data_IF_766924069843
#
_entry.id   IF_766924069843
#
_cell.length_a   1.000
_cell.length_b   1.000
_cell.length_c   1.000
_cell.angle_alpha   90.00
_cell.angle_beta   90.00
_cell.angle_gamma   90.00
#
_symmetry.space_group_name_H-M   'P 1'
#
loop_
_entity.id
_entity.type
_entity.pdbx_description
1 polymer ?
#
# COMPACT_ATOMS: atom_id res chain seq x y z
N UNK A 1 29.50 -30.51 -42.84
CA UNK A 1 29.09 -30.45 -41.71
C UNK A 1 28.00 -29.83 -41.00
N UNK A 2 26.77 -30.18 -41.66
CA UNK A 2 25.72 -29.68 -40.92
C UNK A 2 24.92 -29.36 -39.61
N UNK A 3 25.26 -28.29 -38.50
CA UNK A 3 24.83 -29.05 -37.04
C UNK A 3 22.98 -29.41 -37.36
N UNK A 4 22.73 -30.30 -36.45
CA UNK A 4 21.43 -30.80 -36.61
C UNK A 4 20.61 -29.27 -35.62
N UNK A 5 19.81 -29.26 -36.14
CA UNK A 5 18.97 -28.05 -35.88
C UNK A 5 17.97 -28.40 -34.53
N UNK A 6 18.32 -28.27 -33.57
CA UNK A 6 17.64 -28.57 -32.30
C UNK A 6 16.20 -28.28 -32.08
N UNK A 7 15.04 -29.23 -32.56
CA UNK A 7 13.95 -28.90 -33.04
C UNK A 7 12.83 -28.23 -31.48
N UNK A 8 12.94 -26.90 -31.52
CA UNK A 8 12.52 -26.22 -30.51
C UNK A 8 10.93 -26.79 -30.32
N UNK A 9 10.47 -27.52 -29.55
CA UNK A 9 8.96 -28.57 -29.17
C UNK A 9 8.30 -26.92 -28.69
N UNK A 10 7.04 -26.42 -29.48
CA UNK A 10 6.23 -25.44 -29.34
C UNK A 10 6.03 -25.46 -27.80
N UNK A 11 5.93 -24.61 -27.26
CA UNK A 11 5.62 -24.05 -26.05
C UNK A 11 4.17 -23.60 -25.84
N UNK A 12 3.19 -24.73 -25.13
CA UNK A 12 2.06 -24.79 -25.51
C UNK A 12 1.33 -23.26 -24.75
N UNK A 13 -0.10 -22.98 -25.51
CA UNK A 13 -0.58 -21.75 -25.01
C UNK A 13 -0.97 -21.75 -23.50
N UNK A 14 -0.63 -22.97 -22.69
CA UNK A 14 -1.11 -22.82 -21.45
C UNK A 14 0.39 -22.35 -20.66
N UNK A 15 1.35 -22.91 -21.04
CA UNK A 15 2.78 -22.56 -20.10
C UNK A 15 2.78 -20.94 -20.42
N UNK A 16 3.04 -20.60 -21.93
CA UNK A 16 2.59 -18.80 -21.69
C UNK A 16 1.99 -18.42 -20.43
N UNK A 17 0.92 -18.82 -20.80
CA UNK A 17 -0.32 -18.10 -19.89
C UNK A 17 0.08 -18.24 -18.29
N UNK A 18 0.95 -19.19 -17.97
CA UNK A 18 1.28 -19.72 -16.48
C UNK A 18 2.21 -18.74 -16.10
N UNK A 19 2.81 -18.62 -17.57
CA UNK A 19 4.43 -18.22 -16.94
C UNK A 19 4.38 -16.69 -16.71
N UNK A 20 3.48 -16.22 -17.72
CA UNK A 20 3.08 -14.84 -17.88
C UNK A 20 2.18 -14.13 -16.40
N UNK A 21 1.42 -15.24 -15.84
CA UNK A 21 0.57 -14.79 -14.72
C UNK A 21 1.37 -14.85 -13.77
N UNK A 22 2.26 -15.75 -13.50
CA UNK A 22 3.33 -15.48 -12.18
C UNK A 22 4.18 -14.45 -12.12
N UNK A 23 4.44 -14.31 -13.25
CA UNK A 23 5.83 -13.42 -13.13
C UNK A 23 5.06 -11.70 -13.32
N UNK A 24 3.45 -11.68 -13.28
CA UNK A 24 2.66 -10.35 -13.18
C UNK A 24 2.26 -10.40 -11.49
N UNK A 25 2.33 -11.50 -11.18
CA UNK A 25 1.82 -11.63 -9.41
C UNK A 25 3.44 -11.59 -8.70
N UNK A 26 4.16 -11.81 -9.70
CA UNK A 26 5.65 -11.88 -8.29
C UNK A 26 5.64 -10.35 -8.45
N UNK A 27 5.56 -9.48 -9.53
CA UNK A 27 5.70 -8.03 -9.98
C UNK A 27 4.44 -7.42 -9.04
N UNK A 28 3.37 -8.00 -9.11
CA UNK A 28 2.25 -6.78 -7.98
C UNK A 28 2.74 -7.26 -6.43
N UNK A 29 3.00 -8.32 -5.89
CA UNK A 29 3.85 -8.82 -4.75
C UNK A 29 5.04 -7.63 -4.28
N UNK A 30 6.13 -7.50 -5.17
CA UNK A 30 7.02 -6.64 -5.08
C UNK A 30 6.57 -5.16 -4.61
N UNK A 31 5.87 -4.69 -5.90
CA UNK A 31 5.12 -3.73 -6.11
C UNK A 31 4.55 -2.98 -4.21
N UNK A 32 3.30 -3.91 -3.98
CA UNK A 32 3.05 -3.63 -2.96
C UNK A 32 4.16 -3.45 -1.75
N UNK A 33 4.81 -4.77 -1.79
CA UNK A 33 5.67 -4.66 -0.37
C UNK A 33 6.73 -2.88 -0.79
N UNK A 34 6.83 -2.63 -2.16
CA UNK A 34 7.93 -1.38 -1.88
C UNK A 34 6.81 -0.10 -1.33
N UNK A 35 5.30 -0.27 -1.82
CA UNK A 35 4.75 0.69 -1.71
C UNK A 35 4.11 0.48 0.26
N UNK A 36 4.29 -0.94 0.74
CA UNK A 36 4.24 -0.53 2.30
C UNK A 36 5.19 0.04 2.95
N UNK A 37 6.36 0.01 2.48
CA UNK A 37 7.41 0.58 3.25
C UNK A 37 7.54 2.59 2.81
N UNK A 38 6.76 2.64 1.72
CA UNK A 38 6.68 4.00 1.01
C UNK A 38 5.82 4.90 2.41
N UNK A 39 4.43 3.87 2.59
CA UNK A 39 3.52 4.45 3.50
C UNK A 39 4.02 4.46 5.18
N UNK A 40 4.79 3.59 5.64
CA UNK A 40 5.49 3.60 6.55
C UNK A 40 6.25 5.18 6.98
N UNK A 41 6.76 5.58 5.88
CA UNK A 41 8.19 6.88 5.30
C UNK A 41 7.27 7.99 5.43
N UNK A 42 5.98 7.90 4.39
CA UNK A 42 5.45 8.94 4.84
C UNK A 42 4.43 9.34 5.90
N UNK A 43 3.77 8.39 6.13
CA UNK A 43 3.15 8.62 7.64
C UNK A 43 4.25 8.89 9.07
N UNK A 44 5.24 9.20 8.87
CA UNK A 44 6.44 8.66 10.29
C UNK A 44 5.80 10.39 10.64
N UNK A 45 5.64 11.59 10.19
CA UNK A 45 5.02 12.26 10.82
C UNK A 45 3.97 12.30 11.70
N UNK A 46 2.99 11.86 11.79
CA UNK A 46 2.07 11.39 12.58
C UNK A 46 2.38 10.95 13.73
N UNK A 47 3.42 10.15 14.45
CA UNK A 47 4.26 10.13 15.37
C UNK A 47 4.32 11.56 16.29
N UNK A 48 4.74 12.44 15.34
CA UNK A 48 5.40 13.76 15.90
C UNK A 48 4.08 14.68 17.15
N UNK A 49 2.54 14.01 16.52
CA UNK A 49 1.38 14.28 16.99
C UNK A 49 0.73 13.58 17.86
N UNK A 50 1.46 12.47 18.26
CA UNK A 50 1.31 11.72 19.69
C UNK A 50 1.56 12.01 20.50
N UNK A 51 0.49 11.99 21.54
CA UNK A 51 0.84 12.91 22.71
C UNK A 51 -0.13 11.26 23.92
N UNK A 52 1.50 10.94 24.74
CA UNK A 52 1.36 10.13 25.56
C UNK A 52 0.35 11.04 26.49
N UNK A 53 -0.98 9.43 27.05
CA UNK A 53 -1.46 10.06 28.50
C UNK A 53 -0.30 10.28 29.91
N UNK A 54 -0.87 11.11 30.54
CA UNK A 54 -0.10 11.33 31.24
C UNK A 54 0.47 9.65 32.33
N UNK A 55 1.58 9.70 32.35
CA UNK A 55 1.92 8.20 32.94
C UNK A 55 2.27 8.53 34.44
N UNK A 56 1.27 9.43 35.42
CA UNK A 56 1.29 9.54 36.86
C UNK A 56 0.76 8.02 37.53
N UNK A 57 0.17 7.51 36.28
CA UNK A 57 -0.87 6.34 36.95
C UNK A 57 -0.32 5.18 36.58
N UNK A 58 0.71 5.08 35.68
CA UNK A 58 1.18 4.12 35.29
C UNK A 58 2.60 3.80 35.27
N UNK A 59 3.06 2.19 35.75
CA UNK A 59 4.28 1.30 35.70
C UNK A 59 4.92 1.78 34.51
N UNK A 60 6.39 1.82 35.21
CA UNK A 60 7.33 1.43 34.00
C UNK A 60 7.16 0.73 32.94
N UNK A 61 6.96 -0.25 33.21
CA UNK A 61 6.25 -1.66 32.03
C UNK A 61 5.09 -1.11 31.31
N UNK A 62 4.21 -0.58 32.36
CA UNK A 62 2.92 -0.31 31.41
C UNK A 62 3.47 0.63 30.65
N UNK A 63 4.25 2.25 30.63
CA UNK A 63 4.46 2.65 30.11
C UNK A 63 5.47 1.94 28.46
N UNK A 64 6.24 1.21 28.77
CA UNK A 64 6.80 0.49 27.40
C UNK A 64 5.91 -0.42 26.75
N UNK A 65 4.90 -1.17 27.58
CA UNK A 65 4.26 -1.60 26.62
C UNK A 65 2.91 -0.86 25.58
N UNK A 66 2.71 0.44 26.13
CA UNK A 66 2.09 1.49 25.99
C UNK A 66 2.38 1.82 24.32
N UNK A 67 3.79 2.24 24.84
CA UNK A 67 4.72 2.36 23.25
C UNK A 67 4.85 1.33 22.28
N UNK A 68 5.18 -0.02 22.46
CA UNK A 68 5.24 -0.70 21.68
C UNK A 68 3.90 -1.18 21.04
N UNK A 69 2.59 -1.12 21.87
CA UNK A 69 1.49 -1.23 21.22
C UNK A 69 1.31 0.07 20.34
N UNK A 70 1.36 1.23 20.65
CA UNK A 70 1.57 1.93 19.86
C UNK A 70 2.55 2.08 18.14
N UNK A 71 3.75 1.95 18.33
CA UNK A 71 4.49 1.56 17.01
C UNK A 71 3.90 0.13 16.35
N UNK A 72 3.90 -0.90 16.92
CA UNK A 72 3.03 -1.89 16.04
C UNK A 72 1.85 -1.73 15.93
N UNK A 73 0.78 -0.63 15.74
CA UNK A 73 -0.67 -0.61 15.99
C UNK A 73 -0.30 0.28 14.90
N UNK A 74 0.36 1.28 14.89
CA UNK A 74 0.71 2.19 13.58
C UNK A 74 0.87 1.52 12.16
N UNK A 75 1.93 0.95 12.49
CA UNK A 75 2.92 -0.01 11.29
C UNK A 75 1.62 -1.19 10.65
N UNK A 76 1.01 -1.60 11.82
CA UNK A 76 0.20 -2.52 10.86
C UNK A 76 -1.27 -2.03 9.66
N UNK A 77 -1.43 -1.06 10.45
CA UNK A 77 -2.45 0.03 10.40
C UNK A 77 -1.94 0.88 8.83
N UNK A 78 -1.06 1.19 8.87
CA UNK A 78 -0.67 1.51 7.44
C UNK A 78 -0.45 0.12 6.91
N UNK A 79 -0.28 -0.26 7.40
CA UNK A 79 0.42 -2.05 6.42
C UNK A 79 -1.05 -2.18 5.59
N UNK A 80 -2.00 -2.38 6.31
CA UNK A 80 -3.34 -2.61 6.34
C UNK A 80 -4.09 -1.90 5.10
N UNK A 81 -3.62 -0.26 5.23
CA UNK A 81 -3.91 0.79 4.46
C UNK A 81 -3.27 0.89 2.77
N UNK A 82 -2.14 0.04 2.91
CA UNK A 82 -1.59 -0.08 1.89
C UNK A 82 -1.79 -1.41 0.76
N UNK A 83 -1.91 -2.48 1.90
CA UNK A 83 -2.06 -3.89 1.06
C UNK A 83 -2.81 -4.00 0.44
N UNK A 84 -4.73 -3.56 1.50
CA UNK A 84 -6.24 -3.63 1.16
C UNK A 84 -6.29 -3.10 0.30
N UNK A 85 -6.36 -1.99 -0.47
CA UNK A 85 -6.57 -1.26 -1.39
C UNK A 85 -5.98 -1.64 -2.90
N UNK A 86 -4.24 -1.84 -3.12
CA UNK A 86 -3.86 -2.51 -3.93
C UNK A 86 -4.14 -3.76 -3.83
N UNK A 87 -4.30 -5.05 -2.75
CA UNK A 87 -4.34 -6.26 -3.30
C UNK A 87 -5.76 -6.42 -3.93
N UNK A 88 -6.96 -5.48 -3.40
CA UNK A 88 -8.00 -5.99 -3.59
C UNK A 88 -8.52 -5.47 -5.29
N UNK A 89 -7.91 -4.38 -5.89
CA UNK A 89 -8.07 -3.60 -6.80
C UNK A 89 -7.49 -4.03 -8.15
N UNK A 90 -5.57 -4.99 -7.47
CA UNK A 90 -5.36 -5.08 -8.63
C UNK A 90 -5.18 -6.49 -9.13
N UNK A 91 -5.39 -7.79 -7.57
CA UNK A 91 -5.37 -8.65 -8.19
C UNK A 91 -6.57 -9.41 -8.78
N UNK A 92 -7.53 -9.20 -8.86
CA UNK A 92 -8.73 -9.72 -9.77
C UNK A 92 -7.91 -8.73 -10.98
N UNK A 93 -7.39 -7.55 -11.16
CA UNK A 93 -7.16 -7.60 -12.67
C UNK A 93 -5.71 -8.34 -13.36
N UNK A 94 -4.95 -8.77 -12.42
CA UNK A 94 -4.24 -9.34 -12.70
C UNK A 94 -4.75 -10.50 -13.30
N UNK A 95 -5.35 -11.35 -12.57
CA UNK A 95 -5.88 -12.73 -12.84
C UNK A 95 -6.70 -12.97 -14.07
N UNK A 96 -7.52 -11.89 -14.39
CA UNK A 96 -8.29 -11.85 -15.51
C UNK A 96 -7.56 -11.35 -16.78
N UNK A 97 -6.38 -10.26 -16.59
CA UNK A 97 -6.20 -9.69 -17.63
C UNK A 97 -4.61 -9.37 -17.89
N UNK A 98 -3.88 -11.40 -17.56
CA UNK A 98 -2.38 -11.16 -17.15
C UNK A 98 -1.57 -10.51 -19.00
N UNK A 99 -1.99 -10.46 -19.48
CA UNK A 99 -1.64 -9.97 -21.05
C UNK A 99 -1.11 -8.15 -20.59
N UNK A 100 -2.25 -8.27 -20.00
CA UNK A 100 -2.39 -6.35 -20.05
C UNK A 100 -1.04 -5.88 -18.79
N UNK A 101 -0.23 -6.23 -19.25
CA UNK A 101 0.85 -5.35 -18.19
C UNK A 101 1.61 -4.18 -17.98
N UNK A 102 1.83 -3.79 -19.26
CA UNK A 102 1.62 -2.49 -19.54
C UNK A 102 0.57 -1.85 -18.52
N UNK A 103 -0.96 -2.10 -19.10
CA UNK A 103 -2.23 -1.27 -18.13
C UNK A 103 -2.04 -1.40 -16.75
N UNK A 104 -1.98 -2.62 -16.02
CA UNK A 104 -1.21 -2.90 -14.41
C UNK A 104 -0.67 -2.46 -14.12
N UNK A 105 0.49 -1.99 -14.42
CA UNK A 105 1.42 -0.96 -14.19
C UNK A 105 1.22 0.48 -13.96
N UNK A 106 0.60 1.13 -15.18
CA UNK A 106 -0.06 2.31 -15.49
C UNK A 106 -1.43 2.27 -13.99
N UNK A 107 -2.13 1.55 -14.02
CA UNK A 107 -3.70 1.40 -12.77
C UNK A 107 -2.59 1.70 -11.24
N UNK A 108 -1.57 0.61 -11.30
CA UNK A 108 -0.94 0.24 -10.18
C UNK A 108 -0.55 1.68 -9.60
N UNK A 109 0.46 2.63 -10.57
CA UNK A 109 1.41 3.64 -10.11
C UNK A 109 0.09 4.89 -10.01
N UNK A 110 -1.08 4.83 -10.70
CA UNK A 110 -1.98 5.73 -10.28
C UNK A 110 -2.96 5.77 -9.11
N UNK A 111 -3.12 4.43 -8.46
CA UNK A 111 -3.78 4.15 -7.64
C UNK A 111 -3.17 4.30 -6.15
N UNK A 112 -1.43 3.39 -6.73
CA UNK A 112 -0.83 4.10 -5.51
C UNK A 112 -0.25 5.55 -5.41
N UNK A 113 0.10 6.36 -6.21
CA UNK A 113 0.32 7.95 -6.18
C UNK A 113 -1.24 8.44 -5.22
N UNK A 114 -2.21 8.05 -5.96
CA UNK A 114 -3.79 8.51 -5.40
C UNK A 114 -4.10 8.10 -3.81
N UNK A 115 -3.33 7.34 -3.29
CA UNK A 115 -3.73 6.38 -1.91
C UNK A 115 -2.04 7.31 -0.77
N UNK A 116 -1.61 7.42 -1.51
CA UNK A 116 -0.15 8.20 -0.91
C UNK A 116 -0.53 10.01 -0.64
N UNK A 117 -1.26 10.36 -1.91
CA UNK A 117 -1.57 11.29 -1.75
C UNK A 117 -2.11 11.88 -0.53
N UNK A 118 -3.58 11.25 -0.54
CA UNK A 118 -4.60 11.06 0.45
C UNK A 118 -4.06 10.79 1.87
N UNK A 119 -3.32 10.02 2.02
CA UNK A 119 -2.44 10.21 3.26
C UNK A 119 -1.58 11.71 3.45
N UNK A 120 -1.18 11.73 3.04
CA UNK A 120 -0.56 13.31 2.92
C UNK A 120 -1.38 14.34 3.08
N UNK A 121 -2.70 14.63 2.36
CA UNK A 121 -3.54 15.84 2.90
C UNK A 121 -4.53 14.96 3.94
N UNK A 122 -4.87 13.83 4.43
CA UNK A 122 -5.31 13.26 5.92
C UNK A 122 -4.19 14.01 6.58
N UNK A 123 -2.89 13.70 6.51
CA UNK A 123 -1.44 14.17 7.64
C UNK A 123 -1.58 15.99 7.91
N UNK A 124 -1.70 16.18 6.30
CA UNK A 124 -2.23 18.03 6.70
C UNK A 124 -3.21 18.06 6.96
N UNK A 125 -4.35 17.81 7.19
CA UNK A 125 -5.36 18.00 7.92
C UNK A 125 -5.53 17.80 9.41
N UNK A 126 -4.86 16.26 9.29
CA UNK A 126 -4.78 16.25 11.04
C UNK A 126 -3.77 17.06 11.81
N UNK A 127 -2.49 17.58 10.90
CA UNK A 127 -1.70 18.95 11.74
C UNK A 127 -2.58 19.65 12.14
N UNK A 128 -3.34 20.40 11.00
CA UNK A 128 -4.11 21.54 11.21
C UNK A 128 -5.00 22.06 12.09
N UNK A 129 -6.52 20.57 12.10
CA UNK A 129 -7.15 20.78 12.54
C UNK A 129 -7.79 19.54 13.73
N UNK A 130 -6.50 18.65 13.84
CA UNK A 130 -6.37 17.48 14.76
C UNK A 130 -7.89 16.75 14.09
N UNK A 131 -8.14 16.57 13.13
CA UNK A 131 -9.34 15.56 12.15
C UNK A 131 -8.87 15.26 11.27
N UNK A 132 -9.41 13.57 11.77
CA UNK A 132 -8.75 12.36 9.59
C UNK A 132 -9.65 13.67 9.04
N UNK A 133 -9.39 12.78 7.45
CA UNK A 133 -10.63 13.35 6.65
C UNK A 133 -11.64 12.69 6.46
N UNK A 134 -12.79 13.20 6.38
CA UNK A 134 -14.42 12.66 6.86
C UNK A 134 -15.23 13.53 6.20
N UNK A 135 -16.13 12.82 5.61
CA UNK A 135 -17.16 13.60 5.10
C UNK A 135 -17.06 15.25 5.69
N UNK A 136 -17.31 15.47 6.87
CA UNK A 136 -17.81 17.02 7.60
C UNK A 136 -16.75 17.60 7.33
N UNK A 137 -15.55 17.03 7.18
CA UNK A 137 -14.16 18.54 6.93
C UNK A 137 -13.79 18.38 5.93
N UNK A 138 -14.20 17.30 4.82
CA UNK A 138 -14.55 17.63 3.53
C UNK A 138 -16.10 18.76 3.03
N UNK A 139 -16.59 18.76 3.75
CA UNK A 139 -17.62 19.83 3.53
C UNK A 139 -17.60 21.09 3.87
N UNK A 140 -16.67 21.33 5.09
CA UNK A 140 -16.10 22.57 5.44
C UNK A 140 -14.91 23.02 4.62
N UNK A 141 -14.24 22.03 3.72
CA UNK A 141 -12.99 22.62 2.74
C UNK A 141 -14.16 22.94 1.36
N UNK A 142 -15.10 22.29 1.35
CA UNK A 142 -15.81 22.74 -0.35
C UNK A 142 -16.78 23.38 -0.45
N UNK A 143 -17.64 23.89 0.93
CA UNK A 143 -19.04 24.29 1.11
C UNK A 143 -19.03 25.49 1.40
N UNK A 144 -17.50 26.02 1.87
CA UNK A 144 -17.00 27.33 2.35
C UNK A 144 -17.42 27.37 3.87
N UNK A 145 -16.57 27.17 4.95
CA UNK A 145 -17.27 28.02 6.23
C UNK A 145 -17.06 29.06 6.57
#
# INVERSE_FOLDING_TARGET
MSTPLKDKKPISRYSRWYHQRSSSLAWLLNFITLNLFVFWIVGLPYFSFFQLPPAKLLTHAGILLTRFYFVISYLGQLAILALLPLSLFLTPFVIGFPKRGKLLRLLAATLAASLVGLLIIDMSLYRLYHFHFNGIVLHFILGGG
#
